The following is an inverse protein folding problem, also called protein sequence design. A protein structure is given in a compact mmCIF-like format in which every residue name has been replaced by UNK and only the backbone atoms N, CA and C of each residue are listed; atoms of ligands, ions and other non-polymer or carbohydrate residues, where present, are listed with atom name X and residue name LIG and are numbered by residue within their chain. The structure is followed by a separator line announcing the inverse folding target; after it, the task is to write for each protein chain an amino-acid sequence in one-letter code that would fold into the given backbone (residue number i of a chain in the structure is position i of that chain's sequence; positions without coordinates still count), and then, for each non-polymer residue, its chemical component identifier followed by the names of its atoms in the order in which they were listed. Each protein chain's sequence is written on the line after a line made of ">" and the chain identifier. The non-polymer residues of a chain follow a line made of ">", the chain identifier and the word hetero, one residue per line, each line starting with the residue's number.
data_IF_963602684162
#
_entry.id   IF_963602684162
#
_cell.length_a   1.000
_cell.length_b   1.000
_cell.length_c   1.000
_cell.angle_alpha   90.00
_cell.angle_beta   90.00
_cell.angle_gamma   90.00
#
_symmetry.space_group_name_H-M   'P 1'
#
loop_
_entity.id
_entity.type
_entity.pdbx_description
1 polymer ?
#
# COMPACT_ATOMS: atom_id res chain seq x y z
N UNK A 1 9.63 -15.99 -29.48
CA UNK A 1 9.03 -15.25 -28.24
C UNK A 1 7.48 -14.99 -28.03
N UNK A 2 6.33 -15.53 -28.12
CA UNK A 2 5.00 -15.30 -28.38
C UNK A 2 4.76 -13.91 -28.54
N UNK A 3 3.93 -13.93 -29.18
CA UNK A 3 3.25 -12.46 -29.15
C UNK A 3 2.44 -12.15 -27.49
N UNK A 4 1.41 -13.40 -27.06
CA UNK A 4 0.89 -12.94 -25.93
C UNK A 4 2.17 -13.36 -24.41
N UNK A 5 2.88 -13.33 -24.71
CA UNK A 5 4.42 -12.81 -23.55
C UNK A 5 4.36 -11.50 -23.21
N UNK A 6 4.70 -10.38 -24.41
CA UNK A 6 4.74 -9.54 -24.60
C UNK A 6 3.72 -8.42 -23.80
N UNK A 7 2.23 -8.94 -24.42
CA UNK A 7 0.63 -8.26 -23.95
C UNK A 7 0.91 -8.38 -22.19
N UNK A 8 1.03 -10.02 -21.67
CA UNK A 8 0.92 -10.02 -20.14
C UNK A 8 2.05 -9.17 -19.51
N UNK A 9 3.34 -9.02 -20.05
CA UNK A 9 4.46 -8.08 -19.57
C UNK A 9 4.37 -6.99 -19.22
N UNK A 10 3.50 -6.08 -20.37
CA UNK A 10 2.79 -5.01 -19.99
C UNK A 10 2.16 -4.61 -19.09
N UNK A 11 1.01 -5.84 -18.86
CA UNK A 11 -0.75 -5.65 -17.88
C UNK A 11 0.49 -5.23 -16.73
N UNK A 12 1.51 -6.68 -16.46
CA UNK A 12 2.23 -6.54 -15.39
C UNK A 12 2.80 -5.10 -14.71
N UNK A 13 3.62 -4.75 -15.90
CA UNK A 13 4.77 -3.45 -15.65
C UNK A 13 3.46 -2.07 -15.32
N UNK A 14 1.89 -2.11 -15.77
CA UNK A 14 1.43 -0.85 -15.29
C UNK A 14 0.76 -0.93 -14.28
N UNK A 15 0.73 -2.80 -13.40
CA UNK A 15 0.03 -2.87 -12.67
C UNK A 15 0.66 -2.14 -11.37
N UNK A 16 2.02 -2.82 -11.46
CA UNK A 16 3.38 -2.29 -10.75
C UNK A 16 3.47 -0.80 -10.46
N UNK A 17 3.64 -0.43 -11.64
CA UNK A 17 3.69 1.11 -11.60
C UNK A 17 2.92 1.62 -10.73
N UNK A 18 1.20 1.16 -10.99
CA UNK A 18 0.25 1.98 -10.46
C UNK A 18 0.02 1.64 -8.98
N UNK A 19 0.70 0.52 -8.63
CA UNK A 19 0.71 -0.04 -7.52
C UNK A 19 2.31 0.83 -6.24
N UNK A 20 3.13 1.12 -7.26
CA UNK A 20 4.25 1.84 -6.55
C UNK A 20 3.89 3.45 -6.39
N UNK A 21 3.35 3.98 -7.11
CA UNK A 21 2.26 5.29 -7.57
C UNK A 21 1.38 5.20 -5.93
N UNK A 22 0.51 4.07 -6.01
CA UNK A 22 -0.24 4.14 -4.58
C UNK A 22 0.15 4.23 -3.22
N UNK A 23 1.42 2.99 -3.18
CA UNK A 23 2.17 2.87 -1.95
C UNK A 23 3.25 4.44 -1.85
N UNK A 24 3.55 4.66 -2.93
CA UNK A 24 4.07 6.47 -2.52
C UNK A 24 3.33 7.52 -1.79
N UNK A 25 1.98 7.37 -2.37
CA UNK A 25 0.78 8.38 -1.78
C UNK A 25 1.02 9.01 -0.19
N UNK A 26 1.39 7.76 0.49
CA UNK A 26 1.52 8.27 2.09
C UNK A 26 2.68 9.62 2.29
N UNK A 27 3.78 8.86 1.79
CA UNK A 27 5.17 9.28 1.32
C UNK A 27 5.16 10.81 1.22
N UNK A 28 3.89 11.36 0.04
CA UNK A 28 3.99 12.46 -0.64
C UNK A 28 2.84 13.04 -0.16
N UNK A 29 1.67 12.48 0.32
CA UNK A 29 1.11 13.35 1.61
C UNK A 29 1.69 14.04 2.47
N UNK A 30 2.56 13.47 3.75
CA UNK A 30 3.57 14.24 4.57
C UNK A 30 3.94 15.52 4.39
N UNK A 31 4.87 15.44 2.81
CA UNK A 31 5.47 16.66 2.09
C UNK A 31 4.53 17.97 1.73
N UNK A 32 3.07 17.13 1.30
CA UNK A 32 1.95 18.33 1.25
C UNK A 32 1.52 18.68 2.43
N UNK A 33 1.55 18.25 3.55
CA UNK A 33 1.00 18.74 4.95
C UNK A 33 1.90 20.11 5.73
N UNK A 34 3.08 19.85 5.44
CA UNK A 34 4.24 21.08 5.39
C UNK A 34 3.32 22.74 5.65
N UNK A 35 2.10 22.64 4.61
CA UNK A 35 1.19 24.09 4.49
C UNK A 35 0.12 23.87 5.64
N UNK A 36 0.23 23.13 6.73
CA UNK A 36 -1.37 22.99 7.18
C UNK A 36 -1.21 23.09 8.93
N UNK A 37 0.12 23.90 9.47
CA UNK A 37 0.85 23.04 10.80
C UNK A 37 0.35 24.48 11.17
N UNK A 38 -0.93 25.33 11.58
CA UNK A 38 -0.88 25.81 12.59
C UNK A 38 -0.88 25.22 13.86
N UNK A 39 0.49 25.72 14.44
CA UNK A 39 0.45 24.64 15.69
C UNK A 39 -0.52 24.95 16.66
N UNK A 40 -1.31 23.88 16.81
CA UNK A 40 -2.45 23.68 18.31
C UNK A 40 -1.42 23.28 18.94
N UNK A 41 -1.27 23.83 20.24
CA UNK A 41 -0.69 23.63 22.00
C UNK A 41 -1.59 22.28 22.22
N UNK A 42 -1.26 21.70 21.97
CA UNK A 42 -1.91 20.25 22.43
C UNK A 42 -2.22 18.80 21.66
N UNK A 43 -1.17 18.94 20.60
CA UNK A 43 -1.05 17.75 19.31
C UNK A 43 0.15 16.54 19.80
N UNK A 44 0.98 16.77 20.49
CA UNK A 44 2.42 15.98 20.71
C UNK A 44 1.76 15.15 21.32
N UNK A 45 0.76 15.01 22.42
CA UNK A 45 0.32 13.17 22.82
C UNK A 45 0.09 12.77 22.00
N UNK A 46 -0.63 13.16 21.40
CA UNK A 46 -1.83 12.18 20.23
C UNK A 46 -0.62 11.62 19.19
N UNK A 47 0.19 12.36 19.08
CA UNK A 47 1.63 11.67 18.17
C UNK A 47 2.36 10.31 18.92
N UNK A 48 2.31 10.63 20.19
CA UNK A 48 3.59 10.06 21.04
C UNK A 48 2.83 8.60 21.66
N UNK A 49 0.95 8.64 21.73
CA UNK A 49 0.35 7.23 22.61
C UNK A 49 -0.54 6.64 22.54
N UNK A 50 -0.98 5.34 21.67
CA UNK A 50 -1.67 4.66 21.37
C UNK A 50 -2.08 4.85 19.29
N UNK A 51 -2.69 5.80 18.85
CA UNK A 51 -2.88 5.87 17.43
C UNK A 51 -2.05 6.14 16.74
N UNK A 52 -0.75 6.10 16.88
CA UNK A 52 0.87 5.25 16.52
C UNK A 52 1.33 3.49 16.32
N UNK A 53 0.37 3.44 17.28
CA UNK A 53 0.69 1.92 17.62
C UNK A 53 -0.31 1.36 16.82
N UNK A 54 -1.56 1.94 17.27
CA UNK A 54 -2.88 1.22 16.23
C UNK A 54 -2.45 1.32 14.13
N UNK A 55 -1.88 2.18 13.91
CA UNK A 55 -1.77 2.27 12.61
C UNK A 55 -0.33 1.68 12.40
N UNK A 56 0.51 1.77 13.43
CA UNK A 56 1.73 0.41 12.79
C UNK A 56 1.52 0.01 12.77
N UNK A 57 0.01 -1.14 13.95
CA UNK A 57 -0.19 -2.56 13.54
C UNK A 57 -0.79 -2.60 12.64
N UNK A 58 -2.33 -1.97 12.09
CA UNK A 58 -2.92 -1.93 11.41
C UNK A 58 -1.55 -1.20 9.44
N UNK A 59 -1.36 -0.86 9.43
CA UNK A 59 -0.39 -1.01 8.72
C UNK A 59 0.65 -2.14 8.13
N UNK A 60 1.15 -2.88 9.70
CA UNK A 60 1.63 -4.06 9.23
C UNK A 60 0.77 -5.19 9.02
N UNK A 61 -0.68 -5.15 9.46
CA UNK A 61 -1.56 -6.31 9.22
C UNK A 61 -2.16 -5.97 7.45
N UNK A 62 -2.16 -4.95 7.46
CA UNK A 62 -2.61 -4.55 5.79
C UNK A 62 -1.12 -5.42 5.03
N UNK A 63 -0.11 -5.08 5.49
CA UNK A 63 1.41 -5.69 4.21
C UNK A 63 1.30 -7.17 4.33
N UNK A 64 1.08 -7.94 5.33
CA UNK A 64 0.83 -9.17 5.82
C UNK A 64 -0.44 -9.83 5.02
N UNK A 65 -1.77 -9.17 5.29
CA UNK A 65 -2.84 -9.58 4.44
C UNK A 65 -2.61 -9.38 3.26
N UNK A 66 -1.81 -8.46 2.57
CA UNK A 66 -2.06 -8.05 0.98
C UNK A 66 -0.75 -9.26 0.28
N UNK A 67 0.36 -9.46 1.18
CA UNK A 67 1.33 -10.75 0.76
C UNK A 67 0.75 -12.65 0.61
N UNK A 68 -0.35 -12.93 1.79
CA UNK A 68 -0.85 -13.84 1.58
C UNK A 68 -1.93 -13.38 0.90
N UNK A 69 -2.34 -12.60 0.31
CA UNK A 69 -3.41 -12.55 -0.64
C UNK A 69 -2.94 -12.53 -1.86
N UNK A 70 -2.07 -12.23 -1.87
CA UNK A 70 -1.08 -12.41 -3.18
C UNK A 70 -0.37 -13.77 -3.40
N UNK A 71 -0.09 -14.87 -2.74
CA UNK A 71 0.64 -16.05 -2.63
C UNK A 71 -0.28 -16.41 -2.42
N UNK A 72 -1.80 -16.58 -2.29
CA UNK A 72 -3.11 -17.44 -2.86
C UNK A 72 -3.33 -17.62 -4.05
N UNK A 73 -2.70 -17.97 -4.78
CA UNK A 73 -2.71 -18.01 -6.56
C UNK A 73 -3.20 -19.21 -6.47
N UNK A 74 -4.49 -19.60 -6.42
CA UNK A 74 -5.59 -20.76 -6.11
C UNK A 74 -6.05 -20.94 -7.62
N UNK A 75 -4.92 -21.20 -8.11
CA UNK A 75 -5.12 -21.56 -10.01
C UNK A 75 -5.81 -22.95 -9.58
N UNK A 76 -6.87 -23.54 -8.53
CA UNK A 76 -7.23 -24.69 -8.41
C UNK A 76 -8.72 -24.60 -9.68
N UNK A 77 -8.44 -25.01 -10.65
CA UNK A 77 -9.75 -25.49 -11.45
C UNK A 77 -10.59 -26.03 -11.07
N UNK A 78 -11.77 -25.61 -11.07
CA UNK A 78 -13.04 -25.72 -10.81
C UNK A 78 -13.95 -26.64 -11.53
N UNK A 79 -12.94 -27.34 -12.25
CA UNK A 79 -14.35 -28.47 -13.46
C UNK A 79 -13.93 -30.11 -12.44
N UNK A 80 -15.23 -30.50 -12.98
CA UNK A 80 -15.07 -32.00 -12.31
C UNK A 80 -13.99 -33.06 -13.45
#
# INVERSE_FOLDING_TARGET
>A
MREGDRLMKFRTLALATAAASLAASPAIAQVAFERASAPVEGESEVAAGAPTLLLGLLGAAAVVGIVVAASDDDDDPVSP
#
